data_IF_581277140678
#
_entry.id   IF_581277140678
#
_cell.length_a   1.000
_cell.length_b   1.000
_cell.length_c   1.000
_cell.angle_alpha   90.00
_cell.angle_beta   90.00
_cell.angle_gamma   90.00
#
_symmetry.space_group_name_H-M   'P 1'
#
loop_
_entity.id
_entity.type
_entity.pdbx_description
1 polymer ?
#
# COMPACT_ATOMS: atom_id res chain seq x y z
N UNK A 1 -35.76 64.32 -7.50
CA UNK A 1 -34.96 63.32 -8.21
C UNK A 1 -34.91 62.36 -7.24
N UNK A 2 -35.08 61.43 -7.93
CA UNK A 2 -34.83 59.68 -7.11
C UNK A 2 -33.62 59.10 -7.48
N UNK A 3 -32.77 58.61 -6.90
CA UNK A 3 -31.76 57.93 -6.74
C UNK A 3 -31.99 56.50 -7.23
N UNK A 4 -31.49 55.67 -8.15
CA UNK A 4 -32.14 55.05 -8.82
C UNK A 4 -30.41 53.99 -7.54
N UNK A 5 -30.95 52.87 -7.31
CA UNK A 5 -30.01 52.31 -6.57
C UNK A 5 -29.60 51.13 -7.75
N UNK A 6 -28.11 50.44 -7.82
CA UNK A 6 -28.07 49.67 -8.75
C UNK A 6 -28.53 48.17 -8.73
N UNK A 7 -28.97 47.73 -9.99
CA UNK A 7 -29.32 46.68 -9.91
C UNK A 7 -28.55 45.36 -9.23
N UNK A 8 -28.66 44.58 -8.27
CA UNK A 8 -27.49 43.27 -8.45
C UNK A 8 -27.36 42.79 -9.13
N UNK A 9 -25.92 42.26 -9.19
CA UNK A 9 -25.35 41.58 -10.31
C UNK A 9 -25.68 40.04 -10.17
N UNK A 10 -26.23 39.21 -10.78
CA UNK A 10 -26.72 37.82 -10.73
C UNK A 10 -25.53 37.18 -11.15
N UNK A 11 -24.80 36.52 -10.12
CA UNK A 11 -24.04 35.58 -10.00
C UNK A 11 -23.95 34.47 -11.10
N UNK A 12 -23.53 34.49 -11.92
CA UNK A 12 -23.47 32.88 -12.87
C UNK A 12 -22.27 32.62 -12.56
N UNK A 13 -22.52 31.92 -11.28
CA UNK A 13 -21.69 30.85 -11.03
C UNK A 13 -22.17 29.01 -11.46
N UNK A 14 -21.45 28.49 -13.07
CA UNK A 14 -21.65 27.90 -13.42
C UNK A 14 -22.09 26.67 -11.63
N UNK A 15 -22.79 25.71 -12.16
CA UNK A 15 -23.22 24.96 -10.65
C UNK A 15 -21.53 23.84 -11.14
N UNK A 16 -20.60 23.95 -9.65
CA UNK A 16 -19.66 22.65 -9.77
C UNK A 16 -20.68 21.06 -10.30
N UNK A 17 -19.71 20.88 -11.11
CA UNK A 17 -20.26 19.26 -11.53
C UNK A 17 -20.12 18.21 -10.41
N UNK A 18 -21.37 17.40 -10.22
CA UNK A 18 -21.44 16.36 -9.33
C UNK A 18 -19.88 15.05 -9.10
N UNK A 19 -19.87 14.52 -8.41
CA UNK A 19 -19.15 13.86 -7.76
C UNK A 19 -18.85 12.88 -9.43
N UNK A 20 -20.45 11.65 -9.58
CA UNK A 20 -20.55 11.07 -10.07
C UNK A 20 -19.75 11.17 -11.44
N UNK A 21 -20.17 12.61 -11.99
CA UNK A 21 -19.87 13.09 -13.62
C UNK A 21 -18.55 13.57 -13.74
N UNK A 22 -17.54 13.79 -12.74
CA UNK A 22 -16.51 14.08 -12.64
C UNK A 22 -15.62 12.72 -12.65
N UNK A 23 -16.25 11.68 -11.75
CA UNK A 23 -15.56 10.24 -11.52
C UNK A 23 -15.77 9.75 -12.75
N UNK A 24 -16.46 9.58 -14.00
CA UNK A 24 -17.23 8.74 -15.16
C UNK A 24 -16.03 9.57 -15.84
N UNK A 25 -15.64 11.09 -16.15
CA UNK A 25 -14.90 11.69 -16.99
C UNK A 25 -13.04 11.26 -16.52
N UNK A 26 -12.42 11.23 -15.57
CA UNK A 26 -11.29 10.81 -14.85
C UNK A 26 -11.62 9.16 -15.46
N UNK A 27 -12.15 8.27 -15.13
CA UNK A 27 -12.58 7.01 -15.64
C UNK A 27 -12.26 6.95 -17.20
N UNK A 28 -12.97 7.77 -17.75
CA UNK A 28 -13.13 7.89 -19.32
C UNK A 28 -11.41 8.18 -19.83
N UNK A 29 -10.80 9.23 -19.43
CA UNK A 29 -9.92 9.59 -19.55
C UNK A 29 -8.74 8.61 -19.32
N UNK A 30 -8.59 7.77 -18.29
CA UNK A 30 -7.38 6.84 -17.71
C UNK A 30 -7.66 6.11 -18.85
N UNK A 31 -8.87 5.06 -19.53
CA UNK A 31 -9.39 4.15 -20.39
C UNK A 31 -8.76 4.72 -22.24
N UNK A 32 -9.21 5.90 -21.84
CA UNK A 32 -8.47 6.39 -23.82
C UNK A 32 -6.76 6.39 -23.28
N UNK A 33 -6.46 6.91 -22.34
CA UNK A 33 -4.79 6.74 -22.27
C UNK A 33 -4.42 4.97 -22.31
N UNK A 34 -5.39 4.40 -21.61
CA UNK A 34 -4.65 2.51 -21.86
C UNK A 34 -4.60 2.49 -22.76
N UNK A 35 -6.03 2.29 -23.78
CA UNK A 35 -5.98 1.51 -24.78
C UNK A 35 -5.06 2.26 -26.17
N UNK A 36 -4.58 3.44 -25.56
CA UNK A 36 -4.20 3.81 -26.73
C UNK A 36 -2.13 3.86 -26.52
N UNK A 37 -1.91 3.37 -25.31
CA UNK A 37 -0.22 3.14 -25.12
C UNK A 37 -0.27 1.50 -26.22
N UNK A 38 -1.20 0.58 -26.62
CA UNK A 38 -0.98 -0.59 -27.40
C UNK A 38 -1.29 -0.19 -28.52
N UNK A 39 -1.41 0.74 -29.53
CA UNK A 39 -1.04 1.33 -30.83
C UNK A 39 0.27 1.75 -31.02
N UNK A 40 0.48 1.68 -32.36
CA UNK A 40 1.54 1.86 -33.14
C UNK A 40 1.61 3.77 -33.12
N UNK A 41 2.72 4.34 -32.36
CA UNK A 41 2.15 5.71 -32.67
C UNK A 41 1.79 6.45 -31.56
N UNK A 42 0.75 5.67 -30.39
CA UNK A 42 -0.22 6.15 -29.46
C UNK A 42 1.11 6.74 -28.38
N UNK A 43 1.96 7.02 -28.23
CA UNK A 43 2.99 7.31 -27.51
C UNK A 43 3.05 8.87 -26.93
N UNK A 44 2.93 9.71 -28.46
CA UNK A 44 2.80 11.49 -28.37
C UNK A 44 1.88 11.55 -27.62
N UNK A 45 0.83 10.99 -28.08
CA UNK A 45 -0.79 11.06 -27.90
C UNK A 45 -1.38 10.53 -26.43
N UNK A 46 -0.50 9.60 -26.10
CA UNK A 46 -0.80 9.41 -24.39
C UNK A 46 0.17 9.90 -23.72
N UNK A 47 1.31 11.06 -23.44
CA UNK A 47 1.68 11.52 -23.49
C UNK A 47 1.19 12.98 -23.18
N UNK A 48 0.17 13.78 -24.06
CA UNK A 48 -0.59 14.89 -23.97
C UNK A 48 -1.84 14.26 -22.78
N UNK A 49 -2.77 13.07 -23.08
CA UNK A 49 -3.54 12.86 -21.91
C UNK A 49 -2.91 12.37 -20.86
N UNK A 50 -1.82 12.11 -20.47
CA UNK A 50 -1.23 11.69 -19.08
C UNK A 50 -1.23 13.44 -18.71
N UNK A 51 -0.78 14.26 -19.17
CA UNK A 51 -0.90 15.33 -18.63
C UNK A 51 -2.05 16.24 -17.97
N UNK A 52 -2.98 15.72 -19.07
CA UNK A 52 -4.25 16.21 -18.64
C UNK A 52 -5.12 15.40 -17.68
N UNK A 53 -5.00 14.40 -17.25
CA UNK A 53 -5.04 13.41 -16.59
C UNK A 53 -4.75 13.59 -15.23
N UNK A 54 -3.50 13.86 -15.16
CA UNK A 54 -2.76 14.26 -13.99
C UNK A 54 -3.16 15.75 -13.42
N UNK A 55 -3.42 16.65 -14.31
CA UNK A 55 -3.75 17.84 -13.90
C UNK A 55 -5.14 18.23 -13.30
N UNK A 56 -6.05 17.40 -13.78
CA UNK A 56 -7.69 16.85 -13.76
C UNK A 56 -7.50 16.19 -11.72
N UNK A 57 -6.73 15.02 -11.67
CA UNK A 57 -6.41 14.31 -10.45
C UNK A 57 -5.72 15.56 -9.44
N UNK A 58 -4.53 16.42 -9.87
CA UNK A 58 -4.00 17.26 -8.72
C UNK A 58 -5.30 18.48 -8.33
N UNK A 59 -5.79 18.67 -9.20
CA UNK A 59 -6.92 19.32 -8.79
C UNK A 59 -8.18 18.74 -7.92
N UNK A 60 -7.98 17.55 -7.87
CA UNK A 60 -9.23 17.22 -7.47
C UNK A 60 -9.01 16.72 -5.89
N UNK A 61 -7.48 16.04 -5.85
CA UNK A 61 -6.51 16.03 -4.62
C UNK A 61 -6.67 17.60 -3.68
N UNK A 62 -6.23 18.61 -4.22
CA UNK A 62 -6.21 19.83 -4.22
C UNK A 62 -7.78 20.36 -3.82
N UNK A 63 -8.81 20.08 -4.06
CA UNK A 63 -10.54 20.51 -3.47
C UNK A 63 -10.71 19.35 -2.82
N UNK A 64 -9.99 18.83 -2.47
CA UNK A 64 -10.18 17.71 -1.31
C UNK A 64 -11.60 16.70 -1.78
N UNK A 65 -11.85 16.47 -3.13
CA UNK A 65 -12.55 15.38 -3.95
C UNK A 65 -12.25 14.01 -3.38
N UNK A 66 -12.34 13.73 -2.66
CA UNK A 66 -12.09 11.98 -2.18
C UNK A 66 -12.75 11.12 -2.13
N UNK A 67 -13.81 11.74 -2.72
CA UNK A 67 -15.31 10.85 -3.23
C UNK A 67 -15.65 10.42 -4.31
N UNK A 68 -15.51 11.81 -4.89
CA UNK A 68 -14.81 11.44 -6.66
C UNK A 68 -14.14 10.73 -7.27
N UNK A 69 -12.92 10.84 -6.67
CA UNK A 69 -11.31 9.89 -6.90
C UNK A 69 -11.47 8.76 -6.42
N UNK A 70 -12.37 7.85 -5.71
CA UNK A 70 -12.44 6.43 -4.89
C UNK A 70 -13.69 6.22 -6.05
N UNK A 71 -14.77 6.79 -6.61
CA UNK A 71 -15.82 6.68 -7.46
C UNK A 71 -15.06 6.49 -8.94
N UNK A 72 -14.38 6.96 -9.32
CA UNK A 72 -13.69 6.77 -10.33
C UNK A 72 -12.97 5.94 -10.61
N UNK A 73 -11.62 5.47 -9.32
CA UNK A 73 -11.20 3.74 -9.43
C UNK A 73 -12.41 2.67 -8.97
N UNK A 74 -12.93 2.96 -8.62
CA UNK A 74 -14.34 2.19 -8.94
C UNK A 74 -14.72 2.15 -10.11
N UNK A 75 -15.63 3.01 -11.29
CA UNK A 75 -15.69 2.93 -12.37
C UNK A 75 -14.52 2.21 -12.85
N UNK A 76 -13.15 2.77 -13.16
CA UNK A 76 -12.45 1.78 -13.90
C UNK A 76 -12.15 0.33 -13.06
N UNK A 77 -12.07 -0.04 -12.28
CA UNK A 77 -11.94 -1.43 -11.92
C UNK A 77 -12.85 -2.32 -12.38
N UNK A 78 -14.39 -1.73 -12.76
CA UNK A 78 -15.29 -2.73 -13.51
C UNK A 78 -15.22 -2.32 -15.20
N UNK A 79 -14.47 -1.46 -15.55
CA UNK A 79 -14.43 -1.42 -17.00
C UNK A 79 -13.37 -1.51 -17.57
N UNK A 80 -11.62 -1.32 -16.96
CA UNK A 80 -10.75 -2.16 -17.58
C UNK A 80 -9.84 -1.96 -16.67
N UNK A 81 -8.66 -3.68 -16.34
CA UNK A 81 -7.82 -3.08 -15.22
C UNK A 81 -6.70 -2.08 -15.57
N UNK A 82 -6.39 -2.19 -16.54
CA UNK A 82 -5.18 -0.79 -17.05
C UNK A 82 -5.60 0.01 -16.56
N UNK A 83 -6.85 0.54 -17.31
CA UNK A 83 -7.00 2.08 -16.76
C UNK A 83 -7.39 2.11 -15.21
N UNK A 84 -7.77 1.22 -14.84
CA UNK A 84 -7.73 1.41 -12.72
C UNK A 84 -6.55 1.28 -12.52
N UNK A 85 -5.75 0.14 -12.70
CA UNK A 85 -4.21 0.59 -12.60
C UNK A 85 -3.28 1.89 -12.56
N UNK A 86 -3.68 2.81 -13.69
CA UNK A 86 -3.03 3.86 -14.42
C UNK A 86 -3.39 4.74 -13.12
N UNK A 87 -5.04 5.07 -13.69
CA UNK A 87 -6.05 5.88 -12.89
C UNK A 87 -5.23 5.63 -11.30
N UNK A 88 -5.80 4.58 -10.69
CA UNK A 88 -4.69 4.50 -9.28
C UNK A 88 -3.62 5.35 -8.80
N UNK A 89 -2.86 4.57 -9.26
CA UNK A 89 -1.30 5.02 -9.61
C UNK A 89 -0.89 6.21 -9.84
N UNK A 90 -1.79 7.30 -10.94
CA UNK A 90 -1.75 8.51 -10.95
C UNK A 90 -2.15 9.22 -9.49
N UNK A 91 -3.27 9.04 -8.68
CA UNK A 91 -4.31 9.50 -7.66
C UNK A 91 -2.87 9.52 -6.44
N UNK A 92 -2.78 8.31 -6.50
CA UNK A 92 -1.85 7.57 -5.44
C UNK A 92 -0.46 8.92 -5.28
N UNK A 93 0.25 8.57 -6.64
CA UNK A 93 1.26 9.20 -6.61
C UNK A 93 1.31 10.66 -6.30
N UNK A 94 0.20 11.25 -6.80
CA UNK A 94 0.00 12.89 -6.73
C UNK A 94 -0.63 13.46 -5.25
N UNK A 95 -1.34 12.48 -4.36
CA UNK A 95 -2.55 12.63 -3.21
C UNK A 95 -0.02 12.33 -2.27
N UNK A 96 0.61 11.16 -2.47
CA UNK A 96 1.79 10.77 -1.51
C UNK A 96 3.37 11.46 -1.88
N UNK A 97 3.43 12.78 -3.39
CA UNK A 97 4.38 13.59 -3.31
C UNK A 97 4.04 14.71 -3.61
N UNK A 98 4.68 15.66 -3.46
CA UNK A 98 4.32 17.41 -3.46
C UNK A 98 5.96 18.06 -3.55
N UNK A 99 5.20 18.25 -4.82
CA UNK A 99 6.55 19.26 -5.56
C UNK A 99 6.42 20.77 -4.55
N UNK A 100 7.61 21.57 -4.97
CA UNK A 100 7.79 22.79 -3.87
C UNK A 100 8.71 23.69 -4.33
N UNK A 101 8.66 24.81 -5.13
CA UNK A 101 9.20 25.74 -5.44
C UNK A 101 9.70 26.96 -4.42
N UNK A 102 10.55 27.39 -4.01
CA UNK A 102 11.00 27.91 -3.21
C UNK A 102 11.58 29.73 -3.88
N UNK A 103 11.09 30.61 -3.12
CA UNK A 103 11.56 32.25 -4.06
C UNK A 103 12.51 32.24 -4.18
N UNK A 104 13.75 31.42 -3.87
CA UNK A 104 15.17 31.59 -4.17
C UNK A 104 15.55 30.57 -5.54
N UNK A 105 14.71 30.01 -6.15
CA UNK A 105 14.54 28.84 -7.40
C UNK A 105 14.36 27.91 -6.46
N UNK A 106 15.04 27.43 -5.61
CA UNK A 106 15.01 25.81 -5.27
C UNK A 106 13.83 25.28 -5.56
N UNK A 107 13.75 24.14 -6.18
CA UNK A 107 13.50 23.18 -6.40
C UNK A 107 13.37 21.62 -5.18
N UNK A 108 11.82 21.14 -4.46
CA UNK A 108 11.68 20.44 -3.26
C UNK A 108 10.89 19.33 -3.55
N UNK A 109 11.00 18.70 -3.40
CA UNK A 109 9.97 17.26 -3.13
C UNK A 109 9.80 16.52 -1.75
N UNK A 110 8.69 16.53 -1.52
CA UNK A 110 8.37 16.00 -0.25
C UNK A 110 7.38 14.90 -0.56
N UNK A 111 7.71 13.57 -0.06
CA UNK A 111 7.42 12.70 0.00
C UNK A 111 6.70 11.54 1.23
N UNK A 112 5.75 10.95 1.13
CA UNK A 112 4.89 10.03 2.12
C UNK A 112 5.95 8.96 2.13
N UNK A 113 6.34 8.05 3.34
CA UNK A 113 6.43 6.66 3.03
C UNK A 113 5.99 5.77 4.40
N UNK A 114 5.62 4.45 4.60
CA UNK A 114 5.43 3.83 5.16
C UNK A 114 6.70 2.49 5.58
N UNK A 115 7.02 2.35 6.65
CA UNK A 115 7.98 1.24 7.06
C UNK A 115 6.87 0.37 7.25
N UNK A 116 6.47 -1.07 6.95
CA UNK A 116 5.04 -1.68 7.34
C UNK A 116 5.99 -3.07 7.99
N UNK A 117 5.58 -3.22 9.55
CA UNK A 117 6.29 -4.29 9.94
C UNK A 117 4.80 -5.58 11.07
N UNK A 118 5.22 -6.44 10.81
CA UNK A 118 4.68 -7.47 12.23
C UNK A 118 5.13 -7.41 13.33
N UNK A 119 4.35 -7.25 14.10
CA UNK A 119 4.97 -7.15 15.53
C UNK A 119 4.17 -8.77 16.06
N UNK A 120 5.05 -9.16 16.87
CA UNK A 120 4.41 -10.64 17.39
C UNK A 120 4.81 -10.38 18.71
N UNK A 121 3.43 -10.60 19.84
CA UNK A 121 3.71 -10.33 21.04
C UNK A 121 2.64 -11.32 21.97
N UNK A 122 2.68 -11.54 23.08
CA UNK A 122 1.84 -12.25 23.88
C UNK A 122 1.35 -11.25 25.04
N UNK A 123 -0.48 -11.03 24.32
CA UNK A 123 -1.29 -10.34 25.21
C UNK A 123 -1.68 -8.84 24.34
N UNK A 124 -0.88 -8.85 23.43
CA UNK A 124 -1.29 -7.72 22.29
C UNK A 124 -0.34 -6.88 22.55
N UNK A 125 -0.17 -5.48 21.88
CA UNK A 125 0.52 -4.46 21.79
C UNK A 125 -0.28 -3.34 22.77
N UNK A 126 0.28 -2.62 23.52
CA UNK A 126 -0.25 -1.72 24.45
C UNK A 126 0.22 -0.20 24.29
N UNK A 127 -0.88 0.77 23.52
CA UNK A 127 -0.98 1.96 22.53
C UNK A 127 0.11 3.48 24.12
N UNK A 128 -0.41 3.25 25.01
CA UNK A 128 0.17 3.79 26.07
C UNK A 128 1.70 3.39 26.67
N UNK A 129 2.49 2.34 25.71
CA UNK A 129 3.50 2.02 26.31
C UNK A 129 4.49 2.31 25.12
N UNK A 130 3.58 2.04 24.16
CA UNK A 130 4.51 2.22 22.76
C UNK A 130 4.47 4.25 22.88
N UNK A 131 6.22 4.38 22.05
CA UNK A 131 7.16 5.61 21.91
C UNK A 131 7.49 6.60 23.11
N UNK A 132 7.16 5.37 24.48
CA UNK A 132 7.71 6.12 25.94
C UNK A 132 9.34 6.40 25.82
N UNK A 133 10.15 5.88 25.08
CA UNK A 133 12.06 5.78 25.07
C UNK A 133 12.09 6.46 23.51
N UNK A 134 12.51 7.95 23.93
CA UNK A 134 12.46 9.00 23.44
C UNK A 134 13.86 8.48 22.66
N UNK A 135 14.70 8.64 23.91
CA UNK A 135 16.05 8.28 23.07
C UNK A 135 16.50 6.83 22.37
N UNK A 136 15.66 5.50 22.03
CA UNK A 136 15.64 4.78 21.02
C UNK A 136 14.74 5.57 19.63
N UNK A 137 13.44 6.21 19.69
CA UNK A 137 13.10 7.15 18.78
C UNK A 137 14.09 8.28 18.17
N UNK A 138 14.83 8.79 18.55
CA UNK A 138 15.65 9.78 18.31
C UNK A 138 16.68 9.05 17.29
N UNK A 139 17.69 7.97 17.43
CA UNK A 139 18.33 6.99 17.12
C UNK A 139 17.59 6.32 16.28
N UNK A 140 16.54 5.85 15.88
CA UNK A 140 15.43 5.23 14.71
C UNK A 140 15.68 6.08 14.00
N UNK A 141 15.01 7.62 14.03
CA UNK A 141 14.79 8.62 13.06
C UNK A 141 15.68 9.30 12.29
N UNK A 142 17.21 9.05 13.66
CA UNK A 142 18.46 9.57 12.58
C UNK A 142 19.40 8.61 12.08
N UNK A 143 18.62 7.20 11.97
CA UNK A 143 19.49 5.70 11.08
C UNK A 143 19.34 5.75 9.65
N UNK A 144 18.51 6.67 9.21
CA UNK A 144 18.29 6.29 7.30
C UNK A 144 19.41 7.11 6.96
N UNK A 145 19.72 8.06 7.28
CA UNK A 145 20.99 8.62 6.51
C UNK A 145 22.47 7.51 6.89
N UNK A 146 22.52 7.14 8.13
CA UNK A 146 23.93 6.50 8.25
C UNK A 146 23.68 5.20 7.33
N UNK A 147 23.07 4.67 7.61
CA UNK A 147 21.97 3.65 6.33
C UNK A 147 22.26 3.41 5.16
N UNK A 148 22.35 4.93 4.51
CA UNK A 148 22.27 5.18 2.87
C UNK A 148 20.90 4.74 2.51
N UNK A 149 19.42 4.72 3.00
CA UNK A 149 18.30 5.10 2.82
C UNK A 149 17.78 6.04 1.90
N UNK A 150 18.57 7.12 2.81
CA UNK A 150 18.10 8.31 2.64
C UNK A 150 19.43 9.63 1.95
N UNK A 151 19.63 10.61 1.19
CA UNK A 151 20.67 11.32 0.84
C UNK A 151 21.14 11.99 1.97
N UNK A 152 22.30 12.51 2.07
CA UNK A 152 23.05 13.08 3.16
C UNK A 152 22.24 14.61 3.29
N UNK A 153 21.47 15.11 2.33
CA UNK A 153 20.93 16.37 2.12
C UNK A 153 19.68 16.66 2.97
N UNK A 154 19.09 15.09 2.52
CA UNK A 154 17.82 14.97 2.66
C UNK A 154 17.18 15.29 3.94
N UNK A 155 15.74 15.56 4.44
CA UNK A 155 15.44 15.67 5.99
C UNK A 155 14.32 14.83 5.89
N UNK A 156 14.42 13.90 6.68
CA UNK A 156 13.51 13.02 6.89
C UNK A 156 12.42 12.63 8.35
N UNK A 157 11.44 12.88 8.87
CA UNK A 157 11.31 13.08 9.93
C UNK A 157 9.96 11.60 10.25
N UNK A 158 9.86 11.09 11.31
CA UNK A 158 9.24 10.19 11.52
C UNK A 158 7.82 10.59 12.44
N UNK A 159 6.88 9.96 12.52
CA UNK A 159 5.58 10.44 13.27
C UNK A 159 5.57 9.19 14.27
N UNK A 160 5.87 10.18 15.58
CA UNK A 160 6.01 8.90 16.91
C UNK A 160 5.02 8.27 17.32
N UNK A 161 4.49 7.61 16.56
CA UNK A 161 3.09 6.56 16.75
C UNK A 161 3.27 5.65 15.54
N UNK A 162 3.27 4.16 16.12
CA UNK A 162 3.01 3.41 15.09
C UNK A 162 1.48 2.84 15.02
N UNK A 163 0.84 3.18 13.54
CA UNK A 163 -0.05 3.16 13.34
C UNK A 163 -0.93 1.48 12.51
N UNK A 164 -1.76 1.66 13.16
CA UNK A 164 -2.77 0.33 12.87
C UNK A 164 -3.39 0.46 11.05
N UNK A 165 -3.73 -0.79 11.15
CA UNK A 165 -3.92 -0.59 9.27
C UNK A 165 -5.39 -0.13 9.39
N UNK A 166 -6.14 0.20 10.19
CA UNK A 166 -7.51 1.22 10.17
C UNK A 166 -7.61 2.69 10.37
N UNK A 167 -6.23 3.25 11.30
CA UNK A 167 -6.00 4.67 11.03
C UNK A 167 -5.20 4.68 9.70
N UNK A 168 -4.12 4.11 9.43
CA UNK A 168 -3.82 4.13 7.68
C UNK A 168 -4.75 4.30 6.94
N UNK A 169 -5.80 3.21 6.94
CA UNK A 169 -7.10 3.19 6.19
C UNK A 169 -7.96 4.22 5.76
N UNK A 170 -8.03 4.94 7.08
CA UNK A 170 -8.83 6.41 7.49
C UNK A 170 -7.68 7.96 6.43
N UNK A 171 -6.25 7.54 6.21
CA UNK A 171 -5.72 8.67 5.40
C UNK A 171 -6.52 8.56 4.18
N UNK A 172 -6.79 9.37 3.92
CA UNK A 172 -7.45 9.87 2.68
C UNK A 172 -6.85 10.28 1.68
N UNK A 173 -6.94 10.81 0.47
CA UNK A 173 -5.80 11.33 -0.98
C UNK A 173 -5.52 12.66 -0.15
N UNK A 174 -6.37 13.24 0.24
CA UNK A 174 -6.61 14.85 -0.26
C UNK A 174 -5.92 15.01 1.64
N UNK A 175 -6.06 14.17 2.35
CA UNK A 175 -5.91 14.13 3.81
C UNK A 175 -4.15 13.98 4.05
N UNK A 176 -3.76 12.85 3.53
CA UNK A 176 -2.08 12.67 3.19
C UNK A 176 -1.57 14.13 2.28
N UNK A 177 -2.13 14.70 1.47
CA UNK A 177 -1.45 15.54 0.62
C UNK A 177 -1.50 16.87 1.42
N UNK A 178 -2.52 16.88 2.05
CA UNK A 178 -2.43 18.51 3.48
C UNK A 178 -1.31 17.69 4.46
N UNK A 179 -0.90 16.34 4.97
CA UNK A 179 0.14 16.32 5.78
C UNK A 179 0.99 16.55 5.06
N UNK A 180 1.26 15.83 3.75
CA UNK A 180 2.60 16.73 3.15
C UNK A 180 2.83 17.93 3.01
N UNK A 181 2.10 19.04 3.48
CA UNK A 181 2.17 20.37 3.55
C UNK A 181 2.79 20.90 4.54
N UNK A 182 1.71 20.34 5.58
CA UNK A 182 2.39 20.39 6.99
C UNK A 182 3.43 19.97 7.55
N UNK A 183 4.25 18.87 7.04
CA UNK A 183 5.45 18.06 7.18
C UNK A 183 6.35 19.18 6.08
N UNK A 184 6.25 19.61 4.97
CA UNK A 184 7.21 20.38 4.51
C UNK A 184 7.59 21.89 4.94
N UNK A 185 6.21 22.34 5.61
CA UNK A 185 6.19 23.54 6.41
C UNK A 185 7.27 23.51 7.30
N UNK A 186 7.00 22.52 8.64
CA UNK A 186 8.07 21.81 9.32
C UNK A 186 9.45 21.71 9.15
N UNK A 187 9.80 20.84 8.08
CA UNK A 187 11.21 20.50 7.63
C UNK A 187 11.89 21.92 6.81
N UNK A 188 10.94 22.88 6.33
CA UNK A 188 11.90 23.99 5.87
C UNK A 188 11.73 25.39 6.17
N UNK A 189 10.69 25.33 7.57
CA UNK A 189 11.16 26.75 8.38
C UNK A 189 12.35 26.27 10.02
N UNK A 190 12.67 27.16 10.11
CA UNK A 190 13.41 26.90 11.25
C UNK A 190 12.46 26.85 12.69
N UNK A 191 11.28 27.18 12.67
CA UNK A 191 10.43 27.11 14.26
C UNK A 191 9.27 26.19 13.47
N UNK A 192 9.16 24.95 14.20
CA UNK A 192 7.86 24.40 14.43
C UNK A 192 6.69 24.83 13.98
N UNK A 193 5.95 24.10 12.98
CA UNK A 193 4.53 24.87 12.49
C UNK A 193 4.30 23.61 13.26
N UNK A 194 2.66 24.15 13.42
CA UNK A 194 1.39 23.69 14.15
C UNK A 194 1.07 22.28 12.64
N UNK A 195 0.96 21.29 13.06
CA UNK A 195 0.71 20.09 12.20
C UNK A 195 -0.79 19.69 12.42
N UNK A 196 -1.65 19.85 12.42
CA UNK A 196 -2.99 19.66 12.82
C UNK A 196 -3.94 18.35 12.47
N UNK A 197 -3.55 18.28 10.99
CA UNK A 197 -3.50 17.22 9.77
C UNK A 197 -3.01 16.03 10.46
N UNK A 198 -1.47 15.64 10.58
CA UNK A 198 -0.85 14.73 10.92
C UNK A 198 -1.35 14.25 12.28
N UNK A 199 -1.71 15.54 13.30
CA UNK A 199 -2.33 15.01 14.68
C UNK A 199 -3.58 14.37 14.54
N UNK A 200 -4.42 14.88 13.68
CA UNK A 200 -5.91 14.17 13.59
C UNK A 200 -5.70 12.92 12.73
N UNK A 201 -4.56 12.63 12.19
CA UNK A 201 -4.37 10.94 11.82
C UNK A 201 -4.19 9.99 12.84
N UNK A 202 -3.87 10.64 14.21
CA UNK A 202 -3.55 9.64 15.38
C UNK A 202 -4.96 9.15 15.75
N UNK A 203 -5.84 8.34 15.47
CA UNK A 203 -7.25 7.85 16.11
C UNK A 203 -7.28 7.24 17.60
N UNK A 204 -6.16 6.91 17.60
CA UNK A 204 -5.87 5.67 18.78
C UNK A 204 -6.15 4.35 18.05
N UNK A 205 -5.18 3.25 18.14
CA UNK A 205 -5.95 2.01 17.82
C UNK A 205 -6.82 1.43 18.09
N UNK A 206 -7.60 0.71 16.67
CA UNK A 206 -8.96 0.29 16.80
C UNK A 206 -8.31 -1.44 16.89
N UNK A 207 -9.67 -2.32 16.93
CA UNK A 207 -9.58 -3.74 17.66
C UNK A 207 -9.91 -4.00 18.41
N UNK A 208 -10.31 -5.57 18.35
CA UNK A 208 -10.39 -6.41 19.55
C UNK A 208 -8.87 -6.77 20.25
N UNK A 209 -9.21 -6.55 22.00
CA UNK A 209 -7.54 -6.58 22.35
C UNK A 209 -7.06 -8.41 22.40
N UNK A 210 -6.32 -8.63 22.47
CA UNK A 210 -6.07 -9.34 22.98
C UNK A 210 -6.31 -9.83 23.92
N UNK A 211 -6.48 -11.46 24.64
CA UNK A 211 -6.41 -11.71 26.29
C UNK A 211 -4.81 -11.99 26.64
N UNK A 212 -4.54 -11.55 27.67
CA UNK A 212 -3.25 -11.45 28.18
C UNK A 212 -2.35 -12.72 28.09
N UNK A 213 -2.87 -13.74 27.56
CA UNK A 213 -2.02 -15.25 27.37
C UNK A 213 -1.80 -15.41 26.31
N UNK A 214 -2.94 -14.78 24.99
CA UNK A 214 -2.82 -15.37 23.81
C UNK A 214 -1.67 -14.73 22.82
N UNK A 215 -1.12 -15.38 21.75
CA UNK A 215 -0.54 -14.84 21.09
C UNK A 215 -0.75 -14.04 19.92
N UNK A 216 -0.26 -12.98 19.79
CA UNK A 216 -1.07 -11.86 19.06
C UNK A 216 0.52 -11.48 17.46
N UNK A 217 -0.46 -11.22 16.47
CA UNK A 217 0.48 -10.92 15.51
C UNK A 217 -0.34 -9.58 14.55
N UNK A 218 0.65 -8.16 14.80
CA UNK A 218 -0.14 -7.34 14.20
C UNK A 218 0.49 -6.70 13.33
N UNK A 219 -0.21 -5.94 12.44
CA UNK A 219 0.73 -5.61 11.39
C UNK A 219 0.39 -3.73 12.01
N UNK A 220 1.49 -3.28 12.21
CA UNK A 220 2.19 -1.98 12.12
C UNK A 220 2.71 -0.94 11.29
N UNK A 221 2.28 0.46 11.04
CA UNK A 221 3.01 1.45 10.21
C UNK A 221 4.04 2.26 10.83
N UNK A 222 5.60 2.17 10.52
CA UNK A 222 6.02 3.43 10.87
C UNK A 222 5.92 4.79 9.74
N UNK A 223 4.94 5.71 10.14
CA UNK A 223 4.60 6.84 9.15
C UNK A 223 6.15 8.16 8.64
N UNK A 224 6.60 8.35 7.66
CA UNK A 224 7.79 9.17 7.44
C UNK A 224 7.44 10.22 6.64
N UNK A 225 8.23 11.09 6.30
CA UNK A 225 8.38 12.40 5.68
C UNK A 225 9.62 12.35 5.06
N UNK A 226 10.18 12.33 3.78
CA UNK A 226 11.31 12.82 3.08
C UNK A 226 11.17 13.42 2.16
N UNK A 227 12.24 15.04 2.89
CA UNK A 227 11.81 16.03 1.83
C UNK A 227 13.47 15.74 1.21
N UNK A 228 13.44 16.55 0.39
CA UNK A 228 14.85 15.91 -0.93
C UNK A 228 14.49 17.52 -2.27
N UNK A 229 15.95 17.91 -2.21
CA UNK A 229 16.30 18.13 -3.59
C UNK A 229 16.01 17.77 -4.99
N UNK A 230 15.16 18.29 -5.78
CA UNK A 230 14.28 17.41 -6.75
C UNK A 230 15.85 16.92 -8.04
N UNK A 231 16.71 17.49 -8.00
CA UNK A 231 17.88 17.41 -8.27
C UNK A 231 19.34 16.69 -7.62
N UNK A 232 18.88 16.47 -6.75
CA UNK A 232 19.80 15.40 -5.86
C UNK A 232 20.46 13.80 -6.45
N UNK A 233 21.59 13.71 -6.94
CA UNK A 233 22.13 12.36 -7.67
C UNK A 233 21.87 11.62 -6.86
N UNK A 234 21.41 11.15 -5.53
CA UNK A 234 21.30 9.98 -5.06
C UNK A 234 20.13 9.27 -5.18
N UNK A 235 18.53 10.19 -5.93
CA UNK A 235 17.91 9.49 -5.96
C UNK A 235 17.65 9.44 -7.53
N UNK A 236 18.63 9.97 -8.41
CA UNK A 236 18.81 9.58 -9.73
C UNK A 236 18.77 8.04 -10.34
N UNK A 237 17.70 7.45 -10.51
CA UNK A 237 17.78 6.23 -11.08
C UNK A 237 18.43 6.13 -12.57
N UNK A 238 19.17 5.14 -12.90
CA UNK A 238 19.82 4.60 -14.18
C UNK A 238 18.94 4.22 -14.92
N UNK A 239 19.24 4.81 -16.68
CA UNK A 239 18.03 4.58 -17.24
C UNK A 239 18.08 3.45 -18.06
N UNK A 240 19.38 3.05 -17.39
CA UNK A 240 19.53 1.74 -18.32
C UNK A 240 19.58 0.32 -17.56
N UNK A 241 18.32 -0.62 -17.79
CA UNK A 241 17.77 -1.63 -17.34
C UNK A 241 18.65 -2.09 -16.33
N UNK A 242 19.62 -2.88 -16.69
CA UNK A 242 20.42 -3.52 -15.88
C UNK A 242 21.69 -2.35 -14.81
N UNK A 243 21.48 -1.30 -15.31
CA UNK A 243 21.59 -0.81 -13.75
C UNK A 243 21.09 0.18 -13.31
N UNK A 244 19.38 0.12 -13.64
CA UNK A 244 18.42 0.39 -12.93
C UNK A 244 17.94 -0.86 -11.75
N UNK A 245 18.18 -1.96 -12.18
CA UNK A 245 17.98 -3.24 -11.44
C UNK A 245 19.20 -3.41 -10.52
N UNK A 246 20.38 -2.91 -10.47
CA UNK A 246 21.59 -3.41 -9.69
C UNK A 246 21.40 -1.97 -8.57
N UNK A 247 20.57 -0.86 -9.23
CA UNK A 247 20.32 0.36 -8.11
C UNK A 247 19.18 -0.14 -7.28
N UNK A 248 18.06 -0.60 -7.32
CA UNK A 248 17.05 -0.90 -7.02
C UNK A 248 17.52 -2.12 -6.15
N UNK A 249 18.42 -3.05 -6.06
CA UNK A 249 19.13 -4.32 -5.44
C UNK A 249 19.86 -4.04 -4.56
N UNK A 250 20.86 -2.66 -4.99
CA UNK A 250 21.49 -1.98 -3.79
C UNK A 250 21.21 -1.63 -2.27
N UNK A 251 19.73 -0.97 -3.39
CA UNK A 251 18.64 0.12 -1.98
C UNK A 251 18.30 -1.36 -0.98
N UNK A 252 18.02 -1.99 -1.75
CA UNK A 252 17.24 -3.06 -1.03
C UNK A 252 18.48 -4.08 0.49
N UNK A 253 19.55 -4.29 -0.28
CA UNK A 253 20.63 -4.99 0.06
C UNK A 253 20.64 -3.52 1.82
N UNK A 254 21.46 -2.62 1.45
CA UNK A 254 20.91 -1.27 2.64
C UNK A 254 19.68 -1.20 3.54
N UNK A 255 18.38 -1.70 3.07
CA UNK A 255 17.10 -1.68 3.41
C UNK A 255 17.09 -2.75 4.44
N UNK A 256 17.80 -3.67 4.13
CA UNK A 256 17.93 -5.30 4.78
C UNK A 256 18.75 -5.35 5.96
N UNK A 257 19.89 -4.61 5.71
CA UNK A 257 20.89 -4.36 7.14
C UNK A 257 20.21 -3.20 7.94
N UNK A 258 19.42 -2.21 6.93
CA UNK A 258 19.37 -0.91 8.35
C UNK A 258 18.03 -2.01 9.61
N UNK A 259 17.24 -2.68 8.76
CA UNK A 259 16.26 -3.36 9.65
C UNK A 259 16.55 -3.96 10.46
N UNK A 260 17.90 -5.40 10.40
CA UNK A 260 18.54 -5.86 11.30
C UNK A 260 19.26 -5.27 12.25
N UNK A 261 19.82 -3.93 12.27
CA UNK A 261 20.24 -2.63 13.08
C UNK A 261 19.08 -1.88 13.83
N UNK A 262 17.98 -1.36 13.07
CA UNK A 262 16.90 -0.97 14.04
C UNK A 262 15.89 -1.85 14.89
N UNK A 263 16.25 -3.25 13.82
CA UNK A 263 14.95 -3.82 15.12
C UNK A 263 14.80 -3.41 16.63
N UNK A 264 15.81 -3.95 17.61
CA UNK A 264 16.36 -3.80 18.58
C UNK A 264 15.32 -2.29 19.36
N UNK A 265 15.99 -1.11 18.21
CA UNK A 265 15.37 0.49 18.59
C UNK A 265 13.32 0.21 18.51
N UNK A 266 13.14 -0.09 17.40
CA UNK A 266 11.77 -0.41 17.33
C UNK A 266 11.26 -1.44 18.14
N UNK A 267 11.34 -2.40 18.94
CA UNK A 267 10.93 -2.63 20.13
C UNK A 267 10.99 -2.16 21.06
N UNK A 268 12.00 -1.28 21.64
CA UNK A 268 12.20 -0.13 22.90
C UNK A 268 10.91 1.00 22.29
N UNK A 269 10.96 1.12 21.43
CA UNK A 269 9.47 2.12 21.06
C UNK A 269 8.73 1.81 21.01
N UNK A 270 8.21 0.28 20.81
CA UNK A 270 6.65 -0.46 21.23
C UNK A 270 6.40 -1.00 22.11
N UNK A 271 7.19 -1.25 23.39
CA UNK A 271 6.64 -1.66 24.09
C UNK A 271 7.87 -1.61 25.36
N UNK A 272 7.27 -1.50 26.64
CA UNK A 272 8.03 -1.11 27.79
C UNK A 272 9.25 -2.53 27.92
N UNK A 273 8.77 -3.85 27.48
CA UNK A 273 9.30 -5.22 27.48
C UNK A 273 9.46 -5.34 26.20
N UNK A 274 10.92 -4.92 25.66
CA UNK A 274 11.07 -4.53 24.42
C UNK A 274 11.67 -6.42 23.79
N UNK A 275 12.16 -7.25 25.09
CA UNK A 275 12.63 -8.69 24.81
C UNK A 275 11.04 -9.65 24.87
N UNK A 276 10.19 -9.19 25.16
CA UNK A 276 8.49 -9.88 25.25
C UNK A 276 8.09 -9.58 23.62
N UNK A 277 8.66 -8.99 22.55
CA UNK A 277 8.27 -8.58 21.14
C UNK A 277 9.31 -9.28 20.21
N UNK A 278 8.69 -9.09 19.33
CA UNK A 278 9.20 -9.38 18.15
C UNK A 278 9.13 -8.52 16.70
N UNK A 279 9.75 -8.40 15.87
CA UNK A 279 9.69 -7.02 14.89
C UNK A 279 10.04 -7.99 13.55
N UNK A 280 8.74 -8.10 12.82
CA UNK A 280 9.55 -8.35 11.17
C UNK A 280 9.32 -7.21 10.17
N UNK A 281 9.89 -6.85 9.69
CA UNK A 281 10.12 -5.55 9.06
C UNK A 281 9.81 -6.04 7.12
N UNK A 282 8.52 -5.51 6.69
CA UNK A 282 8.42 -5.37 5.10
C UNK A 282 8.92 -4.30 4.41
N UNK A 283 9.17 -4.26 3.29
CA UNK A 283 9.84 -3.70 2.25
C UNK A 283 9.41 -2.04 2.66
N UNK A 284 10.32 -0.84 2.96
CA UNK A 284 9.90 0.45 3.00
C UNK A 284 9.79 0.88 1.66
N UNK A 285 8.28 1.41 1.11
CA UNK A 285 7.97 2.31 0.15
C UNK A 285 7.33 3.31 0.29
N UNK A 286 6.51 4.45 -0.83
CA UNK A 286 5.68 5.68 -1.00
C UNK A 286 4.68 4.78 0.02
N UNK A 287 3.66 5.70 0.62
CA UNK A 287 3.02 5.51 1.29
C UNK A 287 1.78 4.21 0.88
N UNK A 288 1.12 4.25 -0.02
CA UNK A 288 0.11 3.37 -0.84
C UNK A 288 0.96 2.15 -1.39
N UNK A 289 1.91 1.82 -2.15
CA UNK A 289 2.97 0.69 -2.21
C UNK A 289 3.38 0.23 -0.80
N UNK A 290 3.69 0.84 -0.04
CA UNK A 290 3.97 0.03 1.32
C UNK A 290 2.64 -0.55 1.91
N UNK A 291 1.43 0.38 2.22
CA UNK A 291 0.08 0.12 2.61
C UNK A 291 -0.04 -1.44 1.65
N UNK A 292 -0.12 -1.59 0.01
CA UNK A 292 -0.39 -2.46 -0.23
C UNK A 292 0.46 -3.68 0.20
N UNK A 293 1.60 -3.38 -0.04
CA UNK A 293 2.43 -4.89 0.63
C UNK A 293 2.42 -5.08 1.75
N UNK A 294 1.61 -4.58 3.13
CA UNK A 294 1.36 -4.64 4.73
C UNK A 294 0.28 -5.22 4.23
N UNK A 295 -0.57 -5.49 3.87
CA UNK A 295 -2.22 -5.69 3.29
C UNK A 295 -2.49 -6.77 2.94
N UNK A 296 -1.11 -7.52 1.36
CA UNK A 296 -1.31 -8.48 0.62
C UNK A 296 -1.00 -9.35 1.76
N UNK A 297 0.41 -9.08 2.65
CA UNK A 297 0.81 -9.94 3.36
C UNK A 297 -0.09 -10.53 4.33
N UNK A 298 -0.50 -9.72 5.32
CA UNK A 298 -1.44 -9.95 6.27
C UNK A 298 -2.53 -10.77 5.81
N UNK A 299 -2.76 -10.71 4.38
CA UNK A 299 -4.24 -11.32 3.56
C UNK A 299 -3.11 -13.15 3.73
N UNK A 300 -2.34 -12.63 3.15
CA UNK A 300 -1.62 -13.91 2.79
C UNK A 300 -1.46 -14.77 4.18
N UNK A 301 -0.69 -14.45 5.15
CA UNK A 301 -0.41 -14.95 6.49
C UNK A 301 -2.17 -15.61 6.56
N UNK A 302 -2.77 -14.81 7.02
CA UNK A 302 -4.56 -15.43 7.21
C UNK A 302 -5.03 -16.58 6.55
N UNK A 303 -4.56 -16.49 5.28
CA UNK A 303 -4.87 -17.78 4.53
C UNK A 303 -4.17 -19.45 4.74
N UNK A 304 -2.58 -18.62 5.03
CA UNK A 304 -1.49 -19.90 5.29
C UNK A 304 -2.05 -20.47 6.79
N UNK A 305 -2.45 -19.06 7.45
CA UNK A 305 -3.05 -19.92 8.45
C UNK A 305 -4.55 -20.58 8.73
N UNK A 306 -5.48 -20.26 8.19
CA UNK A 306 -6.62 -21.08 8.18
C UNK A 306 -6.40 -22.45 6.92
N UNK A 307 -5.45 -22.74 6.27
CA UNK A 307 -4.79 -24.01 5.97
C UNK A 307 -4.29 -24.40 6.87
N UNK A 308 -2.91 -24.41 7.80
CA UNK A 308 -2.55 -24.43 8.65
C UNK A 308 -3.45 -24.76 10.02
N UNK A 309 -4.36 -24.41 10.68
CA UNK A 309 -5.77 -24.64 11.10
C UNK A 309 -6.55 -26.27 10.87
N UNK A 310 -6.39 -26.42 9.34
CA UNK A 310 -8.02 -27.21 8.69
C UNK A 310 -6.47 -28.23 8.36
N UNK A 311 -5.41 -28.24 8.47
CA UNK A 311 -4.57 -29.29 8.69
C UNK A 311 -4.35 -30.07 10.39
N UNK A 312 -4.17 -29.35 11.21
CA UNK A 312 -4.28 -29.63 12.60
C UNK A 312 -5.87 -30.17 13.10
N UNK A 313 -7.01 -29.74 12.16
CA UNK A 313 -8.40 -30.29 12.99
C UNK A 313 -8.80 -31.47 11.81
N UNK A 314 -7.84 -31.94 10.62
CA UNK A 314 -8.21 -33.14 10.43
C UNK A 314 -7.05 -33.95 11.12
N UNK A 315 -6.10 -33.60 11.56
CA UNK A 315 -4.89 -34.54 12.18
C UNK A 315 -4.00 -34.83 10.78
N UNK A 316 -3.80 -34.08 9.91
CA UNK A 316 -2.68 -34.12 8.84
C UNK A 316 -1.60 -33.51 9.00
N UNK A 317 -0.93 -34.58 8.76
CA UNK A 317 1.00 -33.70 8.32
C UNK A 317 0.70 -33.20 6.98
N UNK A 318 1.50 -31.95 6.80
CA UNK A 318 1.31 -31.29 5.23
C UNK A 318 2.39 -31.85 4.50
N UNK A 319 3.18 -33.12 4.12
CA UNK A 319 3.96 -33.54 3.77
C UNK A 319 2.82 -35.11 2.69
N UNK A 320 1.37 -34.78 3.51
CA UNK A 320 0.37 -35.80 3.37
C UNK A 320 -0.63 -35.02 2.46
N UNK A 321 -0.85 -33.72 2.03
CA UNK A 321 -1.33 -33.16 1.17
C UNK A 321 -1.41 -32.35 0.47
N UNK A 322 -1.97 -32.58 -0.79
CA UNK A 322 -1.80 -31.59 -1.91
C UNK A 322 -2.94 -30.60 -2.10
N UNK A 323 -2.52 -29.19 -2.45
CA UNK A 323 -3.67 -28.24 -2.78
C UNK A 323 -3.65 -28.08 -4.06
N UNK A 324 -4.77 -27.71 -4.66
CA UNK A 324 -5.42 -27.43 -6.15
C UNK A 324 -5.72 -26.02 -5.85
N UNK A 325 -5.01 -25.25 -6.92
CA UNK A 325 -5.67 -23.71 -6.62
C UNK A 325 -6.52 -22.80 -7.78
N UNK A 326 -7.00 -22.43 -7.75
CA UNK A 326 -7.94 -21.84 -9.08
C UNK A 326 -8.85 -20.41 -9.01
N UNK A 327 -8.77 -19.76 -10.19
CA UNK A 327 -10.05 -18.83 -10.08
C UNK A 327 -11.23 -19.15 -10.11
N UNK A 328 -11.92 -18.19 -9.50
CA UNK A 328 -13.30 -18.85 -9.35
C UNK A 328 -14.45 -17.80 -9.97
N UNK A 329 -14.80 -17.38 -10.71
CA UNK A 329 -16.08 -16.50 -10.75
C UNK A 329 -16.89 -16.54 -9.83
N UNK A 330 -17.14 -15.74 -8.60
CA UNK A 330 -18.11 -15.79 -7.65
C UNK A 330 -19.38 -14.71 -8.03
N UNK A 331 -19.08 -14.06 -9.06
CA UNK A 331 -20.59 -13.31 -9.79
C UNK A 331 -20.01 -11.75 -9.97
N UNK A 332 -19.22 -11.24 -8.89
CA UNK A 332 -19.27 -9.79 -8.45
C UNK A 332 -17.95 -9.54 -8.23
N UNK A 333 -17.11 -10.51 -8.02
CA UNK A 333 -15.99 -10.43 -7.62
C UNK A 333 -15.27 -11.72 -8.47
N UNK A 334 -13.95 -12.26 -8.29
CA UNK A 334 -12.96 -13.29 -8.56
C UNK A 334 -12.58 -13.78 -7.48
N UNK A 335 -12.05 -14.68 -7.05
CA UNK A 335 -11.58 -15.29 -6.04
C UNK A 335 -10.78 -16.42 -6.40
N UNK A 336 -9.68 -16.52 -6.29
CA UNK A 336 -8.55 -17.68 -5.62
C UNK A 336 -9.16 -18.49 -4.86
N UNK A 337 -9.70 -19.91 -5.22
CA UNK A 337 -9.79 -21.26 -4.12
C UNK A 337 -8.94 -21.98 -3.74
N UNK A 338 -8.60 -22.36 -3.03
CA UNK A 338 -7.67 -23.29 -2.73
C UNK A 338 -8.32 -24.81 -1.68
N UNK A 339 -8.31 -25.55 -2.98
CA UNK A 339 -8.92 -26.86 -2.19
C UNK A 339 -7.85 -27.97 -1.73
N UNK A 340 -7.76 -28.39 -0.28
CA UNK A 340 -6.83 -29.24 -0.22
C UNK A 340 -7.44 -30.76 -0.37
N UNK A 341 -6.71 -31.46 -0.81
CA UNK A 341 -6.65 -33.21 -0.80
C UNK A 341 -5.62 -34.14 -0.30
N UNK A 342 -6.04 -35.37 0.17
CA UNK A 342 -5.52 -36.51 0.42
C UNK A 342 -4.67 -36.83 -0.98
N UNK A 343 -3.57 -37.23 -0.97
CA UNK A 343 -2.41 -37.84 -1.98
C UNK A 343 -3.24 -39.08 -2.50
N UNK A 344 -4.58 -40.00 -1.82
CA UNK A 344 -5.14 -40.87 -2.68
C UNK A 344 -6.17 -40.20 -3.25
N UNK A 345 -6.42 -38.99 -3.25
CA UNK A 345 -7.34 -38.63 -4.09
C UNK A 345 -8.97 -38.14 -3.44
N UNK A 346 -9.84 -37.74 -3.85
CA UNK A 346 -11.04 -37.83 -3.67
C UNK A 346 -11.63 -36.38 -2.98
N UNK A 347 -12.57 -36.31 -2.47
CA UNK A 347 -13.61 -35.08 -2.07
C UNK A 347 -11.95 -34.54 -1.38
N UNK A 348 -12.58 -32.55 -1.78
CA UNK A 348 -11.31 -31.96 -1.16
C UNK A 348 -11.60 -31.83 0.51
N UNK A 349 -10.92 -32.17 1.44
CA UNK A 349 -10.94 -32.07 2.85
C UNK A 349 -11.37 -30.99 3.41
N UNK A 350 -10.73 -29.63 2.78
CA UNK A 350 -11.42 -28.24 3.15
C UNK A 350 -11.63 -27.48 1.68
N UNK A 351 -11.53 -26.14 1.94
CA UNK A 351 -11.54 -25.54 0.74
C UNK A 351 -11.29 -24.00 1.91
N UNK A 352 -10.63 -23.01 1.03
CA UNK A 352 -10.45 -21.18 1.82
C UNK A 352 -10.12 -20.43 0.48
N UNK A 353 -10.70 -19.67 0.30
CA UNK A 353 -11.21 -18.41 -0.43
C UNK A 353 -10.40 -17.50 -0.20
N UNK A 354 -9.43 -16.60 -1.31
CA UNK A 354 -8.71 -15.30 -1.09
C UNK A 354 -9.78 -14.72 -2.18
N UNK A 355 -10.10 -13.27 -1.61
CA UNK A 355 -10.34 -12.35 -3.29
C UNK A 355 -9.43 -11.94 -3.69
N UNK A 356 -9.58 -11.69 -5.26
CA UNK A 356 -8.56 -11.47 -5.84
C UNK A 356 -9.14 -9.65 -6.18
N UNK A 357 -8.32 -9.08 -5.70
CA UNK A 357 -8.65 -7.26 -7.05
C UNK A 357 -8.66 -7.58 -8.56
N UNK A 358 -9.40 -7.04 -9.02
CA UNK A 358 -9.92 -7.23 -10.60
C UNK A 358 -9.26 -6.73 -10.89
N UNK A 359 -8.39 -5.16 -10.54
CA UNK A 359 -7.16 -4.72 -11.33
C UNK A 359 -6.07 -5.47 -10.74
N UNK A 360 -5.69 -6.63 -10.29
CA UNK A 360 -4.45 -7.39 -10.08
C UNK A 360 -4.03 -8.27 -11.46
N UNK A 361 -2.89 -8.63 -11.19
CA UNK A 361 -2.39 -9.41 -12.77
C UNK A 361 -2.55 -10.56 -11.74
N UNK A 362 -3.65 -11.24 -12.27
CA UNK A 362 -4.27 -13.07 -11.99
C UNK A 362 -2.96 -13.53 -11.74
N UNK A 363 -1.96 -14.01 -12.95
CA UNK A 363 -0.81 -14.78 -13.22
C UNK A 363 0.13 -14.56 -11.48
N UNK A 364 0.56 -13.27 -11.24
CA UNK A 364 1.23 -13.16 -10.60
C UNK A 364 0.58 -13.31 -8.70
N UNK A 365 -0.91 -13.03 -8.88
CA UNK A 365 -1.22 -13.61 -7.20
C UNK A 365 -1.52 -14.66 -7.36
N UNK A 366 -1.66 -15.91 -8.85
CA UNK A 366 -1.73 -16.88 -8.41
C UNK A 366 0.05 -18.00 -7.93
N UNK A 367 0.93 -17.37 -8.89
CA UNK A 367 2.25 -17.53 -8.49
C UNK A 367 2.45 -17.56 -7.17
N UNK A 368 2.17 -16.11 -6.41
CA UNK A 368 2.59 -16.20 -5.31
C UNK A 368 1.96 -16.98 -3.99
N UNK A 369 0.76 -17.27 -4.14
CA UNK A 369 -0.41 -17.73 -3.41
C UNK A 369 0.43 -19.49 -3.24
N UNK A 370 0.86 -19.47 -4.52
CA UNK A 370 1.47 -20.82 -4.86
C UNK A 370 2.40 -21.54 -4.12
N UNK A 371 3.66 -20.18 -3.93
CA UNK A 371 4.90 -20.57 -3.43
C UNK A 371 4.93 -20.09 -2.05
N UNK A 372 3.69 -19.06 -1.56
CA UNK A 372 3.49 -19.56 -0.04
C UNK A 372 2.90 -20.81 0.29
N UNK A 373 2.02 -21.62 -0.07
CA UNK A 373 1.56 -22.89 -0.33
C UNK A 373 2.67 -23.73 0.01
N UNK A 374 3.54 -23.87 -1.23
CA UNK A 374 4.60 -24.90 -0.83
C UNK A 374 5.80 -24.58 0.01
N UNK A 375 5.67 -23.34 0.72
CA UNK A 375 6.39 -23.31 1.88
C UNK A 375 5.25 -23.42 3.25
N UNK A 376 4.25 -23.78 3.37
CA UNK A 376 3.77 -24.84 4.19
C UNK A 376 4.40 -26.11 4.30
N UNK A 377 5.47 -26.99 3.74
CA UNK A 377 5.59 -28.07 3.32
C UNK A 377 4.60 -29.37 2.91
N UNK A 378 3.55 -28.62 2.10
CA UNK A 378 3.23 -29.15 0.99
C UNK A 378 3.34 -30.46 0.34
N UNK A 379 3.49 -31.32 -0.18
CA UNK A 379 3.16 -32.72 -1.04
C UNK A 379 3.84 -31.70 -2.55
N UNK A 380 2.81 -30.86 -2.99
CA UNK A 380 2.75 -30.50 -4.26
C UNK A 380 1.40 -29.47 -4.34
N UNK A 381 1.39 -28.44 -5.04
CA UNK A 381 0.75 -27.67 -5.72
C UNK A 381 0.25 -27.91 -6.70
N UNK A 382 -1.48 -27.81 -7.23
CA UNK A 382 -1.29 -27.77 -8.89
C UNK A 382 -2.62 -26.60 -8.99
N UNK A 383 -2.16 -25.67 -10.46
CA UNK A 383 -2.92 -25.09 -10.84
C UNK A 383 -4.20 -25.61 -11.60
N UNK A 384 -5.26 -25.29 -11.41
CA UNK A 384 -6.40 -25.64 -12.19
C UNK A 384 -6.85 -24.54 -12.76
N UNK A 385 -7.63 -24.81 -14.38
CA UNK A 385 -9.08 -23.43 -14.45
C UNK A 385 -10.29 -23.47 -13.35
N UNK A 386 -10.54 -24.63 -13.14
CA UNK A 386 -11.71 -24.54 -11.91
C UNK A 386 -12.08 -25.79 -11.23
N UNK A 387 -13.13 -25.55 -10.51
CA UNK A 387 -13.39 -26.60 -9.89
C UNK A 387 -15.00 -27.41 -10.18
N UNK A 388 -15.19 -28.52 -9.76
CA UNK A 388 -16.58 -29.35 -10.39
C UNK A 388 -16.99 -28.86 -9.40
N UNK A 389 -18.69 -29.48 -9.22
CA UNK A 389 -19.42 -29.29 -8.06
C UNK A 389 -19.22 -30.15 -6.91
N UNK A 390 -18.21 -31.14 -7.24
CA UNK A 390 -18.13 -32.01 -6.23
C UNK A 390 -16.48 -31.48 -5.24
N UNK A 391 -16.14 -30.37 -5.92
CA UNK A 391 -14.78 -29.56 -5.88
C UNK A 391 -13.67 -30.10 -6.20
N UNK A 392 -14.01 -31.09 -7.28
CA UNK A 392 -12.76 -31.44 -7.99
C UNK A 392 -11.47 -30.84 -9.10
N UNK A 393 -10.87 -30.21 -8.33
CA UNK A 393 -10.12 -29.74 -9.68
C UNK A 393 -9.88 -29.99 -11.27
N UNK A 394 -9.99 -29.06 -11.87
CA UNK A 394 -10.66 -29.51 -13.54
C UNK A 394 -9.05 -28.85 -14.36
N UNK A 395 -8.73 -29.42 -15.30
CA UNK A 395 -7.59 -29.17 -15.66
C UNK A 395 -6.36 -29.45 -15.04
N UNK A 396 -6.14 -29.60 -14.09
CA UNK A 396 -5.19 -29.06 -12.93
C UNK A 396 -3.86 -29.88 -13.49
N UNK A 397 -2.71 -28.73 -13.30
CA UNK A 397 -1.31 -28.81 -14.04
C UNK A 397 -0.32 -28.70 -12.43
N UNK A 398 0.77 -29.26 -12.36
CA UNK A 398 1.37 -29.31 -11.07
C UNK A 398 2.08 -28.00 -11.57
N UNK A 399 2.18 -27.38 -10.48
CA UNK A 399 2.96 -25.60 -10.14
C UNK A 399 4.32 -26.20 -10.17
N UNK A 400 5.11 -25.15 -11.18
CA UNK A 400 6.69 -25.33 -10.95
C UNK A 400 7.02 -23.83 -11.09
N UNK A 401 7.84 -23.73 -9.74
CA UNK A 401 8.44 -22.40 -8.74
C UNK A 401 9.01 -21.90 -10.28
N UNK A 402 8.84 -20.54 -10.68
CA UNK A 402 9.67 -19.77 -11.44
C UNK A 402 11.17 -19.58 -11.08
#
# INVERSE_FOLDING_TARGET
MKNKRPLPRTSNNPREPDNASVAQELADLALAIAEREEEPGGLAVAVDGNEELLAAVRKLVRKKRDEALYEAIEIARYTDPDACRLLRGRIEEEAAILRLRRDDGREYEIDAFLVPLFVRSTGGLQAGDSFQDLEAFEALSTSFHPAGLESATAKVVLIQHAYDLAEIDHIAFSTLHEMLREAAASLLEKKLQPAPTIEASIRGWTGERFAPDESSMELRFLLGFSLKHLDDPFYAVPAAEEASDAWFAAREERYRAWTATVAPLVRRCLSRQPDSIEVNFLYQDLFYAAKEQGVGELAMLGILSEVARTLVAKELEADQVHAAVAPLDAGEHIVMRINLYALDGGTPWGSVDMPVDLAADLSTEMDSLCDALLSLGLEGVSVASGFSQDGHAEGAEPYQPG
#
